data_IF_812015427953
#
_entry.id   IF_812015427953
#
_cell.length_a   1.000
_cell.length_b   1.000
_cell.length_c   1.000
_cell.angle_alpha   90.00
_cell.angle_beta   90.00
_cell.angle_gamma   90.00
#
_symmetry.space_group_name_H-M   'P 1'
#
loop_
_entity.id
_entity.type
_entity.pdbx_description
1 polymer ?
#
# COMPACT_ATOMS: atom_id res chain seq x y z
N UNK A 1 -9.01 1.18 -4.61
CA UNK A 1 -9.38 0.07 -3.97
C UNK A 1 -8.15 -0.86 -4.93
N UNK A 2 -7.76 -1.57 -4.74
CA UNK A 2 -6.69 -2.96 -5.41
C UNK A 2 -8.00 -4.26 -4.83
N UNK A 3 -7.83 -5.48 -5.50
CA UNK A 3 -8.52 -6.58 -5.23
C UNK A 3 -7.50 -7.89 -4.89
N UNK A 4 -7.25 -9.12 -3.80
CA UNK A 4 -7.20 -9.72 -4.05
C UNK A 4 -7.77 -10.98 -4.08
N UNK A 5 -7.72 -11.48 -5.18
CA UNK A 5 -8.70 -13.14 -5.46
C UNK A 5 -7.93 -14.33 -4.83
N UNK A 6 -8.49 -14.54 -3.61
CA UNK A 6 -8.18 -15.70 -3.20
C UNK A 6 -9.08 -16.92 -3.98
N UNK A 7 -8.39 -18.22 -3.97
CA UNK A 7 -8.70 -19.36 -4.66
C UNK A 7 -8.77 -20.34 -3.21
N UNK A 8 -9.89 -21.29 -2.80
CA UNK A 8 -10.48 -21.59 -2.19
C UNK A 8 -9.81 -23.13 -2.63
N UNK A 9 -8.98 -24.26 -1.88
CA UNK A 9 -9.28 -25.49 -2.20
C UNK A 9 -10.27 -26.43 -0.91
N UNK A 10 -11.08 -27.10 -1.01
CA UNK A 10 -11.29 -27.67 0.06
C UNK A 10 -11.20 -29.16 0.20
N UNK A 11 -10.71 -29.80 0.83
CA UNK A 11 -10.47 -31.09 1.07
C UNK A 11 -10.91 -32.12 2.35
N UNK A 12 -12.62 -31.70 2.16
CA UNK A 12 -13.50 -32.33 2.91
C UNK A 12 -14.05 -33.61 2.18
N UNK A 13 -14.14 -34.65 3.25
CA UNK A 13 -14.47 -35.89 2.52
C UNK A 13 -16.12 -36.49 2.96
N UNK A 14 -16.83 -37.10 2.00
CA UNK A 14 -17.82 -37.88 2.62
C UNK A 14 -18.97 -36.42 2.45
N UNK A 15 -18.98 -35.41 2.46
CA UNK A 15 -19.91 -34.52 2.39
C UNK A 15 -20.45 -34.32 0.95
N UNK A 16 -22.11 -34.00 1.21
CA UNK A 16 -22.95 -33.74 -0.21
C UNK A 16 -23.33 -31.94 -0.12
N UNK A 17 -23.18 -31.40 0.58
CA UNK A 17 -23.01 -29.60 0.28
C UNK A 17 -21.91 -29.12 1.02
N UNK A 18 -21.83 -27.99 0.96
CA UNK A 18 -20.94 -26.93 1.16
C UNK A 18 -21.32 -25.61 1.55
N UNK A 19 -21.05 -24.86 2.78
CA UNK A 19 -21.74 -23.68 2.78
C UNK A 19 -20.47 -22.67 3.33
N UNK A 20 -19.80 -21.82 2.45
CA UNK A 20 -18.80 -20.80 3.16
C UNK A 20 -18.80 -19.18 3.73
N UNK A 21 -18.23 -18.93 4.37
CA UNK A 21 -18.37 -18.00 4.75
C UNK A 21 -17.29 -16.97 5.01
N UNK A 22 -17.15 -16.13 4.22
CA UNK A 22 -16.02 -15.17 3.67
C UNK A 22 -14.91 -14.47 5.19
N UNK A 23 -16.07 -14.03 5.78
CA UNK A 23 -15.67 -13.41 6.75
C UNK A 23 -15.46 -11.76 6.76
N UNK A 24 -15.89 -11.26 5.58
CA UNK A 24 -15.56 -10.41 4.38
C UNK A 24 -16.87 -9.09 4.41
N UNK A 25 -17.96 -9.08 5.29
CA UNK A 25 -19.12 -8.50 5.46
C UNK A 25 -19.03 -6.94 4.23
N UNK A 26 -18.26 -6.75 3.94
CA UNK A 26 -17.83 -5.56 3.46
C UNK A 26 -18.21 -5.94 1.55
N UNK A 27 -18.14 -7.00 1.38
CA UNK A 27 -18.52 -7.56 0.08
C UNK A 27 -20.14 -8.13 -0.28
N UNK A 28 -20.73 -8.20 0.95
CA UNK A 28 -22.37 -8.32 0.77
C UNK A 28 -23.05 -9.28 0.44
N UNK A 29 -23.54 -9.32 -0.58
CA UNK A 29 -24.48 -10.86 -0.97
C UNK A 29 -22.77 -11.80 -1.48
N UNK A 30 -21.82 -11.19 -1.68
CA UNK A 30 -20.91 -11.99 -2.34
C UNK A 30 -19.90 -13.09 -1.13
N UNK A 31 -20.39 -12.08 0.05
CA UNK A 31 -19.30 -12.99 1.12
C UNK A 31 -19.83 -14.65 1.85
N UNK A 32 -20.52 -15.13 1.09
CA UNK A 32 -20.52 -16.53 1.33
C UNK A 32 -20.96 -17.43 -0.21
N UNK A 33 -21.00 -18.97 -0.25
CA UNK A 33 -20.95 -19.42 -1.34
C UNK A 33 -21.41 -20.81 -0.99
N UNK A 34 -21.59 -21.58 -1.95
CA UNK A 34 -22.15 -22.63 -1.98
C UNK A 34 -21.54 -23.96 -2.56
N UNK A 35 -19.97 -22.83 -4.02
CA UNK A 35 -19.27 -23.88 -4.12
C UNK A 35 -18.45 -24.80 -3.79
N UNK A 36 -18.47 -25.64 -4.37
CA UNK A 36 -17.44 -27.05 -3.52
C UNK A 36 -15.77 -26.19 -3.07
N UNK A 37 -15.11 -25.48 -4.29
CA UNK A 37 -13.94 -24.60 -3.87
C UNK A 37 -14.26 -23.59 -4.48
N UNK A 38 -14.96 -22.57 -3.70
CA UNK A 38 -14.74 -21.01 -4.57
C UNK A 38 -13.72 -19.81 -5.14
N UNK A 39 -14.08 -18.91 -5.32
CA UNK A 39 -12.98 -18.32 -5.41
C UNK A 39 -14.13 -17.09 -4.35
N UNK A 40 -12.78 -16.01 -3.46
CA UNK A 40 -13.41 -14.57 -3.18
C UNK A 40 -12.77 -13.99 -3.47
N UNK A 41 -12.80 -12.50 -3.56
CA UNK A 41 -12.36 -11.01 -4.21
C UNK A 41 -11.74 -10.03 -3.12
N UNK A 42 -11.46 -10.08 -2.08
CA UNK A 42 -11.07 -9.58 -1.07
C UNK A 42 -10.82 -8.35 -1.24
N UNK A 43 -11.26 -7.01 -1.03
CA UNK A 43 -11.03 -5.66 -0.91
C UNK A 43 -9.88 -5.39 -0.72
N UNK A 44 -9.08 -4.67 -0.98
CA UNK A 44 -7.92 -4.50 0.03
C UNK A 44 -7.89 -3.06 0.78
N UNK A 45 -7.52 -2.88 2.11
CA UNK A 45 -7.96 -1.71 2.39
C UNK A 45 -7.74 -0.60 1.93
N UNK A 46 -8.09 0.65 1.88
CA UNK A 46 -7.92 1.47 1.59
C UNK A 46 -6.40 2.51 2.17
N UNK A 47 -5.48 2.75 1.20
CA UNK A 47 -4.47 3.56 1.89
C UNK A 47 -3.81 3.51 3.31
N UNK A 48 -3.90 2.79 3.98
CA UNK A 48 -3.06 2.73 5.34
C UNK A 48 -2.40 1.42 5.28
N UNK A 49 -0.85 1.22 5.71
CA UNK A 49 -0.56 -0.07 5.67
C UNK A 49 -0.73 -0.98 6.81
N UNK A 50 -1.78 -1.13 7.06
CA UNK A 50 -2.94 -2.41 7.60
C UNK A 50 -3.27 -2.88 7.22
N UNK A 51 -2.35 -3.77 7.81
CA UNK A 51 -2.96 -5.46 7.06
C UNK A 51 -4.46 -5.79 7.78
N UNK A 52 -5.44 -6.10 6.93
CA UNK A 52 -6.78 -6.99 7.28
C UNK A 52 -6.85 -8.10 7.54
N UNK A 53 -7.15 -8.91 8.02
CA UNK A 53 -7.26 -10.71 8.38
C UNK A 53 -8.98 -10.60 8.12
N UNK A 54 -8.56 -11.56 8.04
CA UNK A 54 -10.83 -12.47 7.92
C UNK A 54 -10.62 -13.41 8.20
N UNK A 55 -11.76 -14.15 9.14
CA UNK A 55 -12.16 -15.60 8.89
C UNK A 55 -12.66 -15.89 8.43
N UNK A 56 -12.22 -16.60 7.54
CA UNK A 56 -12.83 -17.88 6.77
C UNK A 56 -13.03 -19.09 7.34
N UNK A 57 -14.50 -19.17 6.92
CA UNK A 57 -15.37 -20.60 7.66
C UNK A 57 -15.80 -21.37 6.62
N UNK A 58 -15.21 -22.66 6.40
CA UNK A 58 -16.38 -23.30 5.54
C UNK A 58 -16.92 -24.17 6.34
N UNK A 59 -18.42 -24.79 6.08
CA UNK A 59 -18.85 -25.84 6.66
C UNK A 59 -19.31 -26.73 5.97
N UNK A 60 -19.17 -28.21 6.23
CA UNK A 60 -19.16 -29.47 5.53
C UNK A 60 -20.97 -29.71 5.75
N UNK A 61 -21.82 -30.61 5.10
CA UNK A 61 -22.42 -31.06 5.60
C UNK A 61 -22.85 -32.28 4.70
N UNK A 62 -23.54 -33.55 5.58
CA UNK A 62 -23.99 -34.61 4.93
C UNK A 62 -25.42 -35.06 5.90
N UNK A 63 -26.21 -36.21 5.46
CA UNK A 63 -27.29 -36.41 5.74
C UNK A 63 -27.19 -36.85 7.57
N UNK A 64 -25.62 -36.93 7.88
CA UNK A 64 -24.99 -37.96 9.45
C UNK A 64 -25.07 -36.45 10.09
N UNK A 65 -23.79 -35.42 9.66
CA UNK A 65 -23.63 -34.98 10.85
C UNK A 65 -22.88 -33.65 9.86
N UNK A 66 -22.56 -32.23 10.21
CA UNK A 66 -22.33 -30.83 9.89
C UNK A 66 -20.70 -30.88 10.90
N UNK A 67 -19.78 -30.42 9.94
CA UNK A 67 -18.41 -30.10 10.67
C UNK A 67 -18.03 -28.74 9.97
N UNK A 68 -17.28 -27.76 10.91
CA UNK A 68 -16.98 -26.74 10.41
C UNK A 68 -15.78 -26.30 10.52
N UNK A 69 -14.57 -25.58 9.98
CA UNK A 69 -13.11 -25.65 9.72
C UNK A 69 -13.54 -23.45 9.73
N UNK A 70 -12.59 -23.11 10.53
CA UNK A 70 -12.69 -22.04 10.53
C UNK A 70 -10.44 -21.45 10.20
N UNK A 71 -9.93 -21.12 9.09
CA UNK A 71 -9.43 -20.32 8.94
C UNK A 71 -8.50 -19.07 9.02
N UNK A 72 -7.69 -18.21 9.45
CA UNK A 72 -7.49 -16.70 9.10
C UNK A 72 -7.15 -16.47 7.26
N UNK A 73 -7.30 -15.35 7.21
CA UNK A 73 -6.69 -15.29 5.70
C UNK A 73 -6.32 -13.69 5.87
N UNK A 74 -4.98 -13.47 5.70
CA UNK A 74 -4.56 -12.15 5.86
C UNK A 74 -3.76 -11.29 4.38
N UNK A 75 -4.70 -10.34 4.42
CA UNK A 75 -4.56 -10.04 3.19
C UNK A 75 -3.54 -8.26 3.66
N UNK A 76 -3.06 -8.19 3.27
CA UNK A 76 -2.09 -7.42 3.41
C UNK A 76 -2.25 -5.98 2.21
N UNK A 77 -2.06 -4.33 2.57
CA UNK A 77 -2.98 -3.65 1.45
C UNK A 77 -1.17 -4.08 0.29
N UNK A 78 -1.84 -3.95 -0.62
CA UNK A 78 -1.08 -3.45 -1.67
C UNK A 78 -0.52 -2.23 -2.12
N UNK A 79 0.48 -1.61 -1.58
CA UNK A 79 0.57 -0.01 -1.62
C UNK A 79 1.11 0.02 -3.72
N UNK A 80 -0.28 0.83 -3.95
CA UNK A 80 -0.46 1.38 -4.92
C UNK A 80 0.77 2.09 -5.95
N UNK A 81 1.72 2.32 -5.15
CA UNK A 81 2.88 3.30 -5.95
C UNK A 81 4.12 2.41 -5.57
N UNK A 82 5.16 1.87 -6.62
CA UNK A 82 6.52 1.48 -7.18
C UNK A 82 6.90 2.89 -7.22
N UNK A 83 7.41 3.85 -6.42
CA UNK A 83 8.39 5.15 -6.41
C UNK A 83 9.45 5.15 -5.57
N UNK A 84 10.77 5.15 -6.15
CA UNK A 84 11.83 5.12 -5.88
C UNK A 84 12.50 6.61 -6.30
N UNK A 85 12.89 7.64 -5.28
CA UNK A 85 13.48 9.20 -5.54
C UNK A 85 15.03 8.40 -5.55
N UNK A 86 15.77 8.59 -6.72
CA UNK A 86 17.07 8.40 -6.72
C UNK A 86 17.85 9.76 -6.76
N UNK A 87 16.96 10.63 -7.07
CA UNK A 87 18.08 12.47 -7.44
C UNK A 87 16.84 13.28 -7.25
N UNK A 88 17.10 14.53 -6.35
CA UNK A 88 16.41 15.59 -6.59
C UNK A 88 17.28 16.80 -7.21
N UNK A 89 16.75 17.66 -8.25
CA UNK A 89 17.65 18.29 -8.47
C UNK A 89 16.89 19.85 -8.29
N UNK A 90 17.81 21.08 -8.04
CA UNK A 90 17.73 21.98 -8.21
C UNK A 90 18.27 23.10 -9.56
N UNK A 91 17.42 23.09 -10.58
CA UNK A 91 18.55 23.53 -12.09
C UNK A 91 18.16 24.96 -11.86
N UNK A 92 19.03 25.62 -12.59
CA UNK A 92 18.74 27.27 -12.91
C UNK A 92 17.38 27.28 -13.87
N UNK A 93 16.10 28.19 -12.89
CA UNK A 93 15.17 28.66 -13.73
C UNK A 93 15.48 30.11 -13.68
N UNK A 94 15.32 30.50 -14.78
CA UNK A 94 15.31 32.57 -15.09
C UNK A 94 14.50 32.61 -14.07
N UNK A 95 14.31 33.40 -13.31
CA UNK A 95 13.79 34.14 -12.38
C UNK A 95 13.24 34.92 -13.71
N UNK A 96 11.78 35.38 -14.34
CA UNK A 96 11.64 36.10 -15.06
C UNK A 96 10.87 37.59 -13.69
N UNK A 97 11.49 38.23 -13.81
CA UNK A 97 11.43 39.12 -12.85
C UNK A 97 10.30 39.46 -12.09
N UNK A 98 9.63 39.59 -10.92
CA UNK A 98 9.40 40.53 -9.86
C UNK A 98 8.63 40.30 -9.34
N UNK A 99 9.08 40.08 -7.64
CA UNK A 99 8.61 40.47 -6.31
C UNK A 99 8.96 39.12 -5.41
N UNK A 100 9.29 39.25 -4.36
CA UNK A 100 9.96 38.91 -2.65
C UNK A 100 8.91 37.66 -2.57
N UNK A 101 10.04 36.79 -1.63
CA UNK A 101 11.00 37.15 -0.43
C UNK A 101 12.36 36.69 -0.35
N UNK A 102 13.29 37.47 -0.89
CA UNK A 102 14.89 37.16 -1.28
C UNK A 102 14.82 38.11 -0.48
N UNK A 103 15.85 37.48 0.90
CA UNK A 103 16.47 38.65 1.24
C UNK A 103 17.59 39.69 1.02
N UNK A 104 17.25 40.93 1.10
CA UNK A 104 18.10 41.44 0.29
C UNK A 104 19.59 41.77 0.52
N UNK A 105 20.38 41.17 1.64
CA UNK A 105 21.62 40.79 2.28
C UNK A 105 22.31 39.61 1.29
N UNK A 106 21.23 38.06 1.54
CA UNK A 106 21.61 37.25 1.03
C UNK A 106 20.81 36.06 0.40
N UNK A 107 21.72 35.85 -0.46
CA UNK A 107 20.52 34.44 -1.72
C UNK A 107 19.55 33.40 -0.61
N UNK A 108 18.66 33.07 -1.39
CA UNK A 108 17.23 32.35 -0.65
C UNK A 108 18.09 31.46 -0.08
N UNK A 109 18.03 30.91 1.16
CA UNK A 109 17.99 29.16 1.56
C UNK A 109 17.14 28.46 1.14
N UNK A 110 18.02 27.40 0.83
CA UNK A 110 17.42 26.04 0.17
C UNK A 110 17.54 25.03 0.92
N UNK A 111 16.50 24.08 1.30
CA UNK A 111 16.02 23.06 1.33
C UNK A 111 14.81 22.07 0.68
N UNK A 112 14.97 20.30 0.91
CA UNK A 112 13.98 19.72 0.27
C UNK A 112 14.07 18.52 1.58
N UNK A 113 12.61 18.67 1.04
CA UNK A 113 11.38 17.78 2.29
C UNK A 113 10.74 17.04 1.59
N UNK A 114 10.97 15.56 1.58
CA UNK A 114 9.82 15.01 0.99
C UNK A 114 8.96 14.90 1.79
N UNK A 115 7.28 14.95 1.52
CA UNK A 115 5.88 15.03 2.21
C UNK A 115 4.73 14.07 1.81
N UNK A 116 4.30 13.23 2.66
CA UNK A 116 3.56 12.21 2.09
C UNK A 116 2.38 12.34 3.13
N UNK A 117 0.82 11.67 2.45
CA UNK A 117 -0.13 11.93 3.86
C UNK A 117 -0.26 13.02 4.79
N UNK A 118 0.49 14.20 4.16
CA UNK A 118 0.46 15.75 5.20
C UNK A 118 1.50 15.51 6.34
N UNK A 119 2.25 14.66 6.25
CA UNK A 119 3.58 14.61 7.35
C UNK A 119 4.74 14.51 6.67
N UNK A 120 5.88 14.69 7.28
CA UNK A 120 7.35 15.19 6.27
C UNK A 120 7.72 13.54 6.44
N UNK A 121 7.96 12.62 5.28
CA UNK A 121 8.39 11.75 5.32
C UNK A 121 10.09 11.36 5.13
N UNK A 122 10.58 12.67 4.73
CA UNK A 122 11.80 12.90 5.00
C UNK A 122 12.33 14.70 4.96
N UNK A 123 13.16 14.75 6.07
CA UNK A 123 13.58 16.23 6.38
C UNK A 123 15.19 16.47 5.77
N UNK A 124 15.45 17.09 4.76
CA UNK A 124 16.87 17.13 4.25
C UNK A 124 17.23 18.54 4.75
N UNK A 125 16.20 19.21 6.17
CA UNK A 125 16.97 20.42 6.99
C UNK A 125 18.39 20.27 7.04
N UNK A 126 19.18 19.00 7.75
CA UNK A 126 20.72 19.02 7.52
C UNK A 126 21.71 19.25 6.53
N UNK A 127 20.85 19.40 5.03
CA UNK A 127 21.17 19.88 3.85
C UNK A 127 20.72 21.60 3.78
N UNK A 128 20.53 22.08 4.30
CA UNK A 128 20.20 23.38 4.47
C UNK A 128 21.45 24.16 3.21
N UNK A 129 21.29 24.79 2.19
CA UNK A 129 21.81 25.55 1.46
C UNK A 129 21.85 26.39 1.65
N UNK A 130 22.15 27.53 2.31
CA UNK A 130 22.37 29.27 2.85
C UNK A 130 22.59 29.91 1.77
N UNK A 131 21.97 31.34 1.23
CA UNK A 131 22.27 32.30 0.51
C UNK A 131 22.88 31.59 -1.01
N UNK A 132 21.89 30.85 -1.51
CA UNK A 132 22.36 30.03 -2.56
C UNK A 132 22.51 31.26 -3.96
N UNK A 133 23.41 30.92 -4.39
CA UNK A 133 24.16 31.81 -5.90
C UNK A 133 24.01 31.17 -7.19
N UNK A 134 24.29 31.63 -8.22
CA UNK A 134 23.81 31.19 -9.81
C UNK A 134 25.34 30.18 -9.63
N UNK A 135 26.54 30.80 -9.43
CA UNK A 135 27.39 29.51 -8.86
C UNK A 135 27.98 28.43 -8.56
N UNK A 136 26.25 28.01 -7.76
CA UNK A 136 26.23 27.23 -6.21
C UNK A 136 25.52 26.04 -7.46
N UNK A 137 25.11 26.24 -8.57
CA UNK A 137 23.66 25.44 -9.12
C UNK A 137 24.69 24.34 -10.29
N UNK A 138 24.19 23.50 -9.87
CA UNK A 138 22.63 22.64 -10.03
C UNK A 138 23.12 22.42 -8.24
N UNK A 139 22.40 22.51 -7.25
CA UNK A 139 22.66 22.06 -6.04
C UNK A 139 21.97 20.65 -6.31
N UNK A 140 22.75 19.31 -5.43
CA UNK A 140 22.83 17.46 -5.76
C UNK A 140 22.18 17.57 -4.18
N UNK A 141 21.46 17.01 -3.95
CA UNK A 141 20.91 16.43 -2.78
C UNK A 141 20.98 14.56 -3.09
N UNK A 142 22.14 14.05 -2.69
CA UNK A 142 21.98 12.40 -2.57
C UNK A 142 21.21 11.75 -1.35
N UNK A 143 20.82 10.31 -2.27
CA UNK A 143 20.15 9.53 -0.89
C UNK A 143 20.74 8.53 -0.42
N UNK A 144 21.85 8.61 0.51
CA UNK A 144 22.43 7.92 0.63
C UNK A 144 21.70 5.97 1.02
N UNK A 145 20.58 6.28 1.29
CA UNK A 145 19.64 5.14 1.43
C UNK A 145 18.46 5.52 0.47
N UNK A 146 18.19 4.43 -0.38
CA UNK A 146 17.22 4.22 -1.72
C UNK A 146 15.85 4.66 -0.28
N UNK A 147 15.00 5.23 -0.72
CA UNK A 147 13.64 5.55 -0.28
C UNK A 147 12.87 4.44 -0.97
N UNK A 148 12.23 3.59 -0.68
CA UNK A 148 10.87 2.76 -1.18
C UNK A 148 9.80 2.80 -1.03
N UNK A 149 8.97 3.40 -2.08
CA UNK A 149 7.65 2.97 -1.95
C UNK A 149 7.20 1.93 -2.36
N UNK A 150 6.10 0.98 -2.01
CA UNK A 150 5.99 -0.35 -3.00
C UNK A 150 5.27 -1.66 -2.60
N UNK A 151 4.58 -2.14 -3.24
CA UNK A 151 4.30 -3.73 -3.22
C UNK A 151 3.63 -4.51 -4.14
N UNK A 152 3.79 -5.86 -4.13
CA UNK A 152 2.64 -6.63 -4.86
C UNK A 152 3.19 -8.52 -4.80
N UNK A 153 2.82 -8.99 -4.23
CA UNK A 153 2.41 -10.42 -4.39
C UNK A 153 0.92 -11.03 -4.22
N UNK A 154 0.87 -12.53 -5.02
CA UNK A 154 -0.70 -13.24 -5.17
C UNK A 154 -0.47 -14.77 -4.06
N UNK A 155 -1.45 -15.20 -4.01
CA UNK A 155 -1.33 -16.28 -2.81
C UNK A 155 -2.41 -17.19 -3.05
N UNK A 156 -2.39 -18.33 -3.25
CA UNK A 156 -3.37 -19.75 -2.79
C UNK A 156 -3.47 -20.05 -1.52
N UNK A 157 -4.63 -20.12 -0.91
CA UNK A 157 -5.37 -20.92 0.37
C UNK A 157 -5.89 -22.10 -0.09
N UNK A 158 -5.17 -23.38 1.20
CA UNK A 158 -6.06 -24.21 1.07
C UNK A 158 -6.31 -24.99 2.71
N UNK A 159 -7.52 -24.76 2.38
CA UNK A 159 -8.80 -25.06 3.38
C UNK A 159 -9.20 -26.55 3.77
#
# INVERSE_FOLDING_TARGET
SSISVIYFSNTSQNATSFEWNFGDPGSGSNNTSTLVSPTHDFKEPNLTSTTKTYTVTLTAKNSFTTQSISKPITIAPTPKYKCRITKIEINNGTANGFNQAWDPLDGPDTYVAIITDGAVALNLKNNLVNNVQLNMLPLTFNLNTPFEIGNSINNVLKI
#
